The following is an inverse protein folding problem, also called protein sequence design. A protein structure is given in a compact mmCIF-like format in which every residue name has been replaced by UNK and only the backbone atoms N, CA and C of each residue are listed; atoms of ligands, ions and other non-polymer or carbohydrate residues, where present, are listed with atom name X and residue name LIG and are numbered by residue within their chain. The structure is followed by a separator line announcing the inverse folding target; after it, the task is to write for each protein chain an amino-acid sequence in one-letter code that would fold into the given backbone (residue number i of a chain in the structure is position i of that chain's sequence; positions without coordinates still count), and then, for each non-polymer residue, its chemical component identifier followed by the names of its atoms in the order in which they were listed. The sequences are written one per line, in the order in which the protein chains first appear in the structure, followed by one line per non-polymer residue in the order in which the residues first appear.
data_IF_553654789584
#
_entry.id   IF_553654789584
#
_cell.length_a   1.000
_cell.length_b   1.000
_cell.length_c   1.000
_cell.angle_alpha   90.00
_cell.angle_beta   90.00
_cell.angle_gamma   90.00
#
_symmetry.space_group_name_H-M   'P 1'
#
loop_
_entity.id
_entity.type
_entity.pdbx_description
1 polymer ?
#
# COMPACT_ATOMS: atom_id res chain seq x y z
N UNK A 1 -15.35 0.58 -24.38
CA UNK A 1 -14.65 0.72 -25.41
C UNK A 1 -14.18 -0.96 -25.73
N UNK A 2 -13.57 -1.04 -27.13
CA UNK A 2 -12.83 -2.12 -27.48
C UNK A 2 -11.41 -1.53 -26.57
N UNK A 3 -10.86 -0.43 -26.80
CA UNK A 3 -9.60 0.23 -25.96
C UNK A 3 -9.30 0.35 -24.39
N UNK A 4 -10.42 -0.28 -23.74
CA UNK A 4 -10.24 -0.50 -22.41
C UNK A 4 -10.16 -1.73 -22.05
N UNK A 5 -9.43 -1.78 -20.99
CA UNK A 5 -8.81 -3.52 -20.34
C UNK A 5 -10.10 -3.72 -18.61
N UNK A 6 -10.68 -4.37 -19.04
CA UNK A 6 -11.80 -4.70 -18.17
C UNK A 6 -11.58 -5.90 -16.84
N UNK A 7 -11.43 -5.56 -16.11
CA UNK A 7 -11.33 -7.23 -15.32
C UNK A 7 -12.02 -6.85 -13.82
N UNK A 8 -12.11 -8.30 -12.58
CA UNK A 8 -12.61 -8.23 -11.62
C UNK A 8 -11.29 -8.70 -10.77
N UNK A 9 -11.42 -7.59 -9.53
CA UNK A 9 -10.93 -7.74 -8.15
C UNK A 9 -11.64 -7.80 -7.33
N UNK A 10 -11.46 -8.68 -6.29
CA UNK A 10 -12.30 -8.18 -5.03
C UNK A 10 -13.72 -8.00 -5.01
N UNK A 11 -14.28 -8.49 -5.92
CA UNK A 11 -15.97 -8.39 -6.28
C UNK A 11 -16.00 -6.87 -7.00
N UNK A 12 -15.45 -6.09 -7.04
CA UNK A 12 -15.24 -4.37 -7.94
C UNK A 12 -14.90 -4.79 -9.15
N UNK A 13 -15.25 -4.32 -10.67
CA UNK A 13 -14.71 -4.21 -11.77
C UNK A 13 -14.26 -2.74 -11.91
N UNK A 14 -13.28 -3.31 -11.97
CA UNK A 14 -12.40 -2.68 -12.51
C UNK A 14 -11.98 -2.37 -14.26
N UNK A 15 -11.49 -0.77 -14.63
CA UNK A 15 -11.37 -0.37 -16.00
C UNK A 15 -9.93 0.47 -15.89
N UNK A 16 -9.21 0.03 -16.91
CA UNK A 16 -8.14 0.78 -17.19
C UNK A 16 -7.91 0.83 -18.50
N UNK A 17 -7.17 2.17 -18.87
CA UNK A 17 -6.75 2.59 -19.87
C UNK A 17 -5.51 3.15 -20.09
N UNK A 18 -4.97 3.11 -21.74
CA UNK A 18 -4.09 3.88 -21.78
C UNK A 18 -3.46 4.67 -21.60
N UNK A 19 -2.39 4.96 -20.73
CA UNK A 19 -1.79 5.93 -19.60
C UNK A 19 -2.17 5.61 -18.40
N UNK A 20 -2.92 4.49 -17.72
CA UNK A 20 -3.08 4.67 -16.17
C UNK A 20 -2.00 3.67 -16.06
N UNK A 21 -2.08 4.22 -14.40
CA UNK A 21 -0.70 3.79 -13.37
C UNK A 21 -1.70 2.30 -12.75
N UNK A 22 -0.67 1.37 -12.88
CA UNK A 22 -1.08 -0.08 -12.51
C UNK A 22 -0.30 -0.38 -11.06
N UNK A 23 -0.45 -1.17 -10.11
CA UNK A 23 0.19 -1.94 -9.30
C UNK A 23 0.25 -3.46 -9.92
N UNK A 24 1.13 -4.71 -9.65
CA UNK A 24 0.86 -5.81 -9.07
C UNK A 24 0.20 -6.19 -8.09
N UNK A 25 -0.68 -6.98 -8.14
CA UNK A 25 -1.19 -7.41 -7.08
C UNK A 25 -1.20 -9.02 -6.43
N UNK A 26 -0.74 -9.52 -7.24
CA UNK A 26 -0.50 -10.89 -6.73
C UNK A 26 0.71 -11.40 -8.17
N UNK A 27 1.86 -12.03 -7.70
CA UNK A 27 2.65 -12.71 -8.47
C UNK A 27 2.47 -13.10 -9.64
N UNK A 28 3.10 -12.95 -10.79
CA UNK A 28 2.34 -13.69 -12.25
C UNK A 28 3.85 -14.66 -12.89
N UNK A 29 5.20 -13.80 -11.95
CA UNK A 29 6.23 -14.71 -12.55
C UNK A 29 7.74 -14.37 -11.82
N UNK A 30 8.72 -14.82 -12.35
CA UNK A 30 9.81 -14.05 -11.23
C UNK A 30 9.90 -12.75 -11.20
N UNK A 31 10.00 -12.39 -13.00
CA UNK A 31 9.84 -11.21 -12.92
C UNK A 31 8.87 -10.02 -12.77
N UNK A 32 7.41 -10.45 -12.57
CA UNK A 32 6.55 -9.57 -11.94
C UNK A 32 5.92 -10.26 -10.87
N UNK A 33 6.27 -9.50 -9.71
CA UNK A 33 6.15 -10.01 -8.28
C UNK A 33 5.32 -8.63 -7.90
N UNK A 34 4.46 -9.19 -6.66
CA UNK A 34 3.45 -8.70 -6.07
C UNK A 34 4.35 -6.81 -5.39
N UNK A 35 3.17 -5.92 -5.43
CA UNK A 35 3.51 -4.47 -5.61
C UNK A 35 4.96 -4.13 -6.69
N UNK A 36 5.09 -4.41 -7.83
CA UNK A 36 5.75 -3.80 -8.86
C UNK A 36 4.69 -3.05 -9.49
N UNK A 37 5.26 -1.68 -9.87
CA UNK A 37 4.50 -0.55 -10.53
C UNK A 37 4.39 -0.76 -11.85
N UNK A 38 3.77 -0.01 -12.52
CA UNK A 38 4.19 -0.25 -14.27
C UNK A 38 2.83 1.08 -14.80
N UNK A 39 3.10 1.48 -15.90
CA UNK A 39 1.95 1.81 -16.33
C UNK A 39 1.56 1.21 -17.93
N UNK A 40 0.12 1.23 -17.98
CA UNK A 40 -0.34 0.44 -18.88
C UNK A 40 -0.25 1.22 -20.17
N UNK A 41 0.47 0.69 -21.45
CA UNK A 41 1.04 1.47 -22.38
C UNK A 41 0.23 1.10 -23.58
N UNK A 42 -0.76 0.14 -23.88
CA UNK A 42 -2.05 0.04 -25.25
C UNK A 42 -2.29 -1.09 -24.43
N UNK A 43 -3.35 -1.79 -25.34
CA UNK A 43 -3.93 -3.38 -25.32
C UNK A 43 -3.86 -3.50 -27.05
N UNK A 44 -3.69 -4.98 -27.25
CA UNK A 44 -3.28 -5.22 -28.52
C UNK A 44 -4.55 -6.41 -28.89
N UNK A 45 -5.74 -6.29 -28.66
CA UNK A 45 -7.02 -6.61 -28.99
C UNK A 45 -6.83 -8.36 -30.02
N UNK A 46 -5.81 -8.47 -30.71
CA UNK A 46 -5.74 -9.26 -31.90
C UNK A 46 -4.70 -10.25 -31.59
N UNK A 47 -3.66 -9.68 -30.36
CA UNK A 47 -2.88 -10.48 -30.06
C UNK A 47 -3.32 -10.98 -28.94
N UNK A 48 -4.49 -10.83 -28.35
CA UNK A 48 -4.67 -11.14 -27.08
C UNK A 48 -3.57 -10.16 -25.62
N UNK A 49 -2.70 -9.64 -26.40
CA UNK A 49 -2.08 -8.97 -25.43
C UNK A 49 -2.19 -7.39 -24.77
N UNK A 50 -1.32 -7.50 -23.36
CA UNK A 50 -0.98 -5.69 -22.71
C UNK A 50 0.37 -5.36 -22.75
N UNK A 51 0.54 -4.32 -23.23
CA UNK A 51 1.88 -3.86 -23.07
C UNK A 51 2.06 -2.94 -22.52
N UNK A 52 2.64 -3.27 -21.27
CA UNK A 52 3.02 -2.65 -19.66
C UNK A 52 4.41 -2.09 -19.84
N UNK A 53 4.26 -0.58 -19.31
CA UNK A 53 5.92 -0.56 -18.72
C UNK A 53 6.41 -0.57 -17.12
N UNK A 54 6.89 -1.54 -16.87
CA UNK A 54 7.42 -1.13 -15.25
C UNK A 54 8.19 -0.16 -14.71
N UNK A 55 8.25 0.26 -13.65
CA UNK A 55 8.94 1.58 -13.71
C UNK A 55 10.24 1.28 -13.32
N UNK A 56 10.32 0.27 -13.07
CA UNK A 56 12.20 -0.37 -12.85
C UNK A 56 12.64 -0.78 -14.08
N UNK A 57 12.27 -0.55 -15.34
CA UNK A 57 12.74 -1.37 -16.62
C UNK A 57 12.22 0.13 -17.60
N UNK A 58 13.27 0.44 -18.54
CA UNK A 58 13.00 1.27 -19.87
C UNK A 58 11.69 0.98 -20.68
N UNK A 59 11.81 -0.41 -20.94
CA UNK A 59 11.42 -0.56 -22.03
C UNK A 59 9.99 -1.48 -21.88
N UNK A 60 8.62 -1.24 -22.59
CA UNK A 60 7.30 -1.84 -22.38
C UNK A 60 7.71 -3.22 -23.37
N UNK A 61 7.04 -4.06 -22.48
CA UNK A 61 6.57 -6.00 -22.02
C UNK A 61 5.06 -6.32 -22.00
N UNK A 62 5.11 -7.15 -23.02
CA UNK A 62 3.99 -7.35 -23.22
C UNK A 62 3.50 -8.72 -23.11
N UNK A 63 2.43 -8.45 -22.03
CA UNK A 63 1.92 -9.79 -21.05
C UNK A 63 0.65 -9.95 -21.85
N UNK A 64 0.27 -11.85 -21.64
CA UNK A 64 -1.44 -11.93 -21.74
C UNK A 64 -1.97 -11.24 -21.26
N UNK A 65 -3.41 -10.46 -22.28
CA UNK A 65 -4.60 -9.53 -21.37
C UNK A 65 -5.07 -10.29 -20.40
N UNK A 66 -5.30 -11.87 -19.90
CA UNK A 66 -5.73 -12.04 -18.70
C UNK A 66 -4.88 -11.97 -17.38
N UNK A 67 -3.96 -11.35 -17.38
CA UNK A 67 -2.67 -11.64 -16.44
C UNK A 67 -3.08 -10.08 -15.85
N UNK A 68 -3.77 -9.45 -16.36
CA UNK A 68 -4.50 -7.81 -16.17
C UNK A 68 -4.97 -7.80 -14.50
N UNK A 69 -5.83 -9.49 -14.43
CA UNK A 69 -6.49 -9.36 -13.26
C UNK A 69 -6.01 -9.33 -12.14
N UNK A 70 -4.57 -9.47 -12.26
CA UNK A 70 -3.70 -9.50 -10.98
C UNK A 70 -2.88 -7.92 -11.23
N UNK A 71 -3.33 -6.99 -11.33
CA UNK A 71 -3.37 -5.82 -11.15
C UNK A 71 -4.38 -4.99 -10.94
N UNK A 72 -4.23 -3.99 -9.99
CA UNK A 72 -5.06 -2.81 -9.70
C UNK A 72 -4.35 -1.48 -10.54
N UNK A 73 -5.66 -0.50 -10.55
CA UNK A 73 -5.04 1.15 -10.95
C UNK A 73 -4.37 1.11 -9.45
N UNK A 74 -3.02 2.27 -9.59
CA UNK A 74 -2.56 2.87 -8.61
C UNK A 74 -2.93 4.06 -8.23
N UNK A 75 -3.93 4.98 -8.45
CA UNK A 75 -4.36 6.21 -8.20
C UNK A 75 -4.49 6.59 -6.49
N UNK A 76 -4.99 5.72 -5.96
CA UNK A 76 -4.80 5.58 -4.41
C UNK A 76 -4.22 4.55 -4.06
N UNK A 77 -3.23 4.13 -3.38
CA UNK A 77 -3.05 3.08 -2.24
C UNK A 77 -3.23 3.10 -0.84
N UNK A 78 -3.70 1.81 -0.41
CA UNK A 78 -3.58 1.34 1.03
C UNK A 78 -2.31 1.83 1.88
N UNK A 79 -2.23 2.54 2.94
CA UNK A 79 -1.07 2.37 3.80
C UNK A 79 -0.28 1.58 3.56
N UNK A 80 -0.92 0.13 3.89
CA UNK A 80 -0.35 -1.03 3.80
C UNK A 80 0.66 -1.63 2.41
N UNK A 81 -0.01 -1.33 1.55
CA UNK A 81 0.88 -1.30 0.43
C UNK A 81 1.65 -0.52 -0.23
N UNK A 82 1.56 0.67 0.23
CA UNK A 82 2.82 1.59 0.24
C UNK A 82 4.11 1.26 1.39
N UNK A 83 4.17 0.35 2.44
CA UNK A 83 5.25 0.00 2.82
C UNK A 83 6.49 -0.60 2.30
N UNK A 84 7.87 -0.14 2.76
CA UNK A 84 9.16 -0.32 1.91
C UNK A 84 8.85 0.78 0.93
N UNK A 85 7.95 1.93 0.54
CA UNK A 85 8.19 3.06 -0.69
C UNK A 85 8.67 4.05 -0.49
N UNK A 86 8.86 4.79 -0.75
CA UNK A 86 8.70 6.55 -0.44
C UNK A 86 8.01 6.89 -1.48
N UNK A 87 7.60 8.18 -1.44
CA UNK A 87 7.12 9.13 -2.52
C UNK A 87 7.54 10.89 -1.92
N UNK A 88 7.90 11.88 -2.98
CA UNK A 88 8.31 12.84 -2.47
C UNK A 88 6.80 14.13 -2.24
N UNK A 89 6.10 13.59 -2.47
CA UNK A 89 4.36 13.80 -1.89
C UNK A 89 3.86 13.19 -1.10
N UNK A 90 3.07 12.77 -0.22
CA UNK A 90 2.00 11.64 0.21
C UNK A 90 1.08 12.69 0.41
N UNK A 91 -0.60 12.38 0.32
CA UNK A 91 -1.73 12.93 0.61
C UNK A 91 -2.67 12.09 1.33
N UNK A 92 -2.37 12.01 2.18
CA UNK A 92 -3.05 10.74 3.46
C UNK A 92 -4.37 11.62 3.75
N UNK A 93 -5.47 10.40 3.29
CA UNK A 93 -7.36 10.33 3.43
C UNK A 93 -7.53 9.52 4.53
N UNK A 94 -8.15 10.10 5.49
CA UNK A 94 -8.77 9.36 6.41
C UNK A 94 -10.57 9.84 6.37
N UNK A 95 -11.17 9.47 6.03
CA UNK A 95 -12.69 9.62 6.25
C UNK A 95 -13.59 8.72 7.59
N UNK A 96 -14.30 9.08 8.44
CA UNK A 96 -15.13 8.57 9.20
C UNK A 96 -16.10 7.05 8.67
N UNK A 97 -15.96 7.17 7.47
CA UNK A 97 -16.34 6.11 6.78
C UNK A 97 -15.36 4.70 6.37
N UNK A 98 -14.39 4.81 6.78
CA UNK A 98 -12.83 4.00 7.03
C UNK A 98 -13.82 3.20 8.53
N UNK A 99 -13.04 1.97 8.20
CA UNK A 99 -13.08 1.30 8.83
C UNK A 99 -12.42 1.56 10.56
N UNK A 100 -13.32 1.63 11.93
CA UNK A 100 -12.14 2.31 12.92
C UNK A 100 -11.32 1.86 13.12
N UNK A 101 -10.94 0.30 13.03
CA UNK A 101 -9.84 -0.20 13.40
C UNK A 101 -8.52 0.02 12.34
N UNK A 102 -8.56 0.59 11.50
CA UNK A 102 -7.55 1.22 10.55
C UNK A 102 -7.16 2.78 11.10
N UNK A 103 -8.60 3.55 11.54
CA UNK A 103 -7.92 4.66 11.94
C UNK A 103 -7.10 4.85 13.40
N UNK A 104 -6.39 4.21 13.03
CA UNK A 104 -4.93 4.35 14.38
C UNK A 104 -4.11 5.35 14.00
N UNK A 105 -3.22 5.36 15.19
CA UNK A 105 -2.01 7.02 14.87
C UNK A 105 -1.02 6.28 14.63
N UNK A 106 -1.00 4.29 14.48
CA UNK A 106 0.50 3.86 13.55
C UNK A 106 -0.15 4.36 12.36
N UNK A 107 -1.41 3.98 11.85
CA UNK A 107 -1.41 3.98 10.04
C UNK A 107 -0.92 5.70 9.97
N UNK A 108 -1.57 6.36 10.69
CA UNK A 108 -1.14 7.95 10.30
C UNK A 108 0.38 7.94 10.42
N UNK A 109 1.51 7.92 10.64
CA UNK A 109 2.46 7.94 11.32
C UNK A 109 2.94 7.53 10.20
N UNK A 110 2.67 5.93 9.74
CA UNK A 110 3.03 4.64 8.62
C UNK A 110 2.68 5.52 7.15
N UNK A 111 1.90 6.03 6.86
CA UNK A 111 1.74 6.85 5.86
C UNK A 111 2.09 8.54 5.94
N UNK A 112 2.24 9.46 6.65
CA UNK A 112 3.27 10.66 7.14
C UNK A 112 4.60 10.19 6.51
N UNK A 113 4.84 9.07 7.20
CA UNK A 113 6.61 8.43 7.05
C UNK A 113 7.07 7.98 5.56
N UNK A 114 5.66 7.80 4.82
CA UNK A 114 6.49 7.67 3.28
C UNK A 114 6.46 9.16 2.77
N UNK A 115 6.17 9.71 2.78
CA UNK A 115 6.78 11.32 2.35
C UNK A 115 8.17 11.73 2.67
N UNK A 116 8.87 12.09 1.71
CA UNK A 116 9.97 12.50 1.42
C UNK A 116 10.53 14.14 1.88
N UNK A 117 9.68 14.77 1.48
CA UNK A 117 9.24 15.87 0.97
C UNK A 117 7.85 16.84 1.92
N UNK A 118 7.24 16.87 1.44
CA UNK A 118 5.66 17.11 1.50
C UNK A 118 4.76 15.73 2.10
N UNK A 119 4.17 15.75 3.55
CA UNK A 119 2.75 15.53 3.89
C UNK A 119 1.86 16.11 4.07
N UNK A 120 0.95 15.84 3.24
CA UNK A 120 -0.34 16.06 3.73
C UNK A 120 -1.83 15.16 4.03
N UNK A 121 -2.76 15.83 4.67
CA UNK A 121 -3.72 14.89 5.35
C UNK A 121 -5.14 15.76 4.77
N UNK A 122 -5.56 15.10 4.50
CA UNK A 122 -7.50 14.81 4.33
C UNK A 122 -8.22 14.44 5.25
N UNK A 123 -8.82 15.06 6.24
CA UNK A 123 -9.69 14.22 6.84
C UNK A 123 -10.17 15.69 7.95
N UNK A 124 -11.69 15.36 8.70
CA UNK A 124 -12.03 16.12 9.61
C UNK A 124 -11.48 16.57 10.56
N UNK A 125 -11.36 17.41 11.23
CA UNK A 125 -10.68 17.80 12.16
C UNK A 125 -10.89 16.41 13.70
N UNK A 126 -12.11 16.02 13.68
CA UNK A 126 -12.33 15.13 14.43
C UNK A 126 -12.07 13.55 14.61
N UNK A 127 -11.87 13.34 12.86
CA UNK A 127 -11.45 12.28 12.44
C UNK A 127 -10.23 11.83 12.70
N UNK A 128 -9.78 12.98 12.54
CA UNK A 128 -7.86 13.09 12.71
C UNK A 128 -7.28 13.01 14.36
N UNK A 129 -8.01 13.59 15.15
CA UNK A 129 -7.75 13.98 16.56
C UNK A 129 -7.82 11.84 17.29
N UNK A 130 -9.49 11.71 16.69
CA UNK A 130 -10.19 10.26 16.83
C UNK A 130 -8.64 9.49 16.74
N UNK A 131 -8.08 9.59 15.42
CA UNK A 131 -7.05 8.65 14.95
C UNK A 131 -5.86 8.67 15.49
N UNK A 132 -5.21 9.77 16.51
CA UNK A 132 -4.35 10.40 17.12
C UNK A 132 -4.54 9.52 18.13
N UNK A 133 -5.75 10.09 18.41
CA UNK A 133 -5.61 9.23 20.43
C UNK A 133 -5.78 8.15 20.13
N UNK A 134 -6.01 7.20 18.79
CA UNK A 134 -6.06 5.71 18.79
C UNK A 134 -5.23 4.85 18.50
N UNK A 135 -4.31 4.51 19.68
CA UNK A 135 -3.17 3.90 19.97
C UNK A 135 -3.32 2.13 19.71
N UNK A 136 -4.86 1.84 19.87
CA UNK A 136 -5.44 0.03 19.45
C UNK A 136 -4.46 -0.43 18.40
N UNK A 137 -3.70 -1.76 18.50
CA UNK A 137 -2.82 -2.04 17.56
C UNK A 137 -1.69 -2.45 18.19
N UNK A 138 -0.98 -1.34 18.79
CA UNK A 138 0.07 -1.94 19.70
C UNK A 138 -0.11 -3.15 21.04
N UNK A 139 -1.05 -3.59 21.42
CA UNK A 139 -1.41 -5.33 21.76
C UNK A 139 -1.12 -6.34 20.64
N UNK A 140 -0.11 -6.38 20.76
CA UNK A 140 0.32 -7.94 19.50
C UNK A 140 0.39 -8.98 21.03
N UNK A 141 -0.89 -10.04 20.74
CA UNK A 141 -0.70 -11.11 21.26
C UNK A 141 0.33 -11.73 20.44
N UNK A 142 1.51 -11.78 21.26
CA UNK A 142 2.90 -12.82 21.10
C UNK A 142 3.43 -13.25 21.92
N UNK A 143 3.87 -14.85 22.17
CA UNK A 143 4.63 -15.38 22.93
C UNK A 143 5.91 -14.97 23.10
N UNK A 144 6.82 -14.52 21.91
CA UNK A 144 8.03 -14.34 21.59
C UNK A 144 8.98 -13.49 22.73
N UNK A 145 8.11 -12.56 23.43
CA UNK A 145 8.80 -11.98 24.81
C UNK A 145 8.47 -12.50 25.53
N UNK A 146 7.37 -13.86 26.25
CA UNK A 146 7.61 -14.99 27.11
C UNK A 146 8.90 -15.82 26.91
N UNK A 147 8.78 -16.18 25.85
CA UNK A 147 10.21 -17.30 25.31
C UNK A 147 11.64 -17.02 25.56
N UNK A 148 11.79 -15.99 25.01
CA UNK A 148 13.04 -14.76 25.37
C UNK A 148 13.40 -14.51 27.11
N UNK A 149 12.58 -14.19 27.28
CA UNK A 149 12.61 -14.33 29.10
C UNK A 149 12.72 -15.38 29.75
N UNK A 150 12.58 -16.31 29.60
CA UNK A 150 12.62 -17.83 29.50
C UNK A 150 13.79 -18.25 29.50
N UNK A 151 14.40 -18.00 27.97
CA UNK A 151 15.80 -18.53 27.64
C UNK A 151 16.85 -17.74 28.05
N UNK A 152 16.59 -16.13 28.16
CA UNK A 152 17.46 -15.27 28.48
C UNK A 152 17.49 -14.54 30.19
N UNK A 153 17.20 -15.42 30.91
CA UNK A 153 17.16 -15.22 32.23
C UNK A 153 18.18 -14.59 33.20
N UNK A 154 17.55 -13.01 33.19
CA UNK A 154 18.30 -12.04 33.82
C UNK A 154 19.16 -11.04 32.92
N UNK A 155 19.00 -10.90 31.38
CA UNK A 155 19.47 -9.75 31.03
C UNK A 155 17.87 -9.09 30.37
N UNK A 156 18.05 -7.60 30.78
CA UNK A 156 16.83 -6.89 30.18
C UNK A 156 16.84 -6.84 28.78
N UNK A 157 15.53 -7.06 28.16
CA UNK A 157 15.25 -6.89 27.10
C UNK A 157 15.70 -5.49 26.39
N UNK A 158 16.07 -5.11 25.46
CA UNK A 158 16.57 -4.08 24.48
C UNK A 158 15.28 -3.59 24.39
N UNK A 159 15.23 -2.52 25.25
CA UNK A 159 13.71 -1.04 25.47
C UNK A 159 13.31 -1.27 23.94
N UNK A 160 11.88 -1.54 23.86
CA UNK A 160 11.19 -1.05 22.51
C UNK A 160 10.93 0.41 22.90
N UNK A 161 11.28 1.25 23.01
CA UNK A 161 11.25 3.07 22.89
C UNK A 161 10.07 2.76 22.55
N UNK A 162 8.93 3.06 23.08
CA UNK A 162 7.77 4.04 23.06
C UNK A 162 8.11 5.29 22.96
N UNK A 163 8.11 5.73 22.05
CA UNK A 163 8.21 7.57 21.57
C UNK A 163 7.10 8.27 22.11
N UNK A 164 7.35 8.64 23.38
CA UNK A 164 6.65 9.43 23.53
C UNK A 164 6.65 10.86 22.34
N UNK A 165 5.43 10.92 21.68
CA UNK A 165 5.46 12.22 21.20
C UNK A 165 5.42 13.23 21.94
N UNK A 166 6.09 13.68 22.74
CA UNK A 166 5.16 15.22 23.52
C UNK A 166 5.41 16.76 22.81
N UNK A 167 3.79 16.18 22.25
CA UNK A 167 3.48 17.30 21.36
C UNK A 167 3.61 18.76 22.55
N UNK A 168 4.48 19.46 22.08
CA UNK A 168 4.43 21.36 22.91
C UNK A 168 3.43 22.07 21.94
#
# INVERSE_FOLDING_TARGET
GETDALWWYAGKKHRARPGDQIIVIDSLSQEIRNGATAELVRLEPESKRAIVRFSHRAEPFAIPRSDLSSFMLRYALTVHRTQGSEYPVVLQISADQHNPALLTRRNLYTGATRARQVSGFVATEATLLAQLANAHGDDRHSTLMNRYRVVHRGTAPPLARSARLDVT
#
